data_IF_317572618046
#
_entry.id   IF_317572618046
#
_cell.length_a   1.000
_cell.length_b   1.000
_cell.length_c   1.000
_cell.angle_alpha   90.00
_cell.angle_beta   90.00
_cell.angle_gamma   90.00
#
_symmetry.space_group_name_H-M   'P 1'
#
loop_
_entity.id
_entity.type
_entity.pdbx_description
1 polymer ?
#
# COMPACT_ATOMS: atom_id res chain seq x y z
N UNK A 1 2.82 19.08 -32.62
CA UNK A 1 2.60 19.96 -31.39
C UNK A 1 2.22 18.65 -30.44
N UNK A 2 3.97 18.11 -29.95
CA UNK A 2 4.12 17.82 -28.32
C UNK A 2 3.12 16.96 -27.66
N UNK A 3 2.41 16.32 -27.54
CA UNK A 3 1.69 16.09 -26.20
C UNK A 3 2.40 15.74 -25.21
N UNK A 4 3.29 16.25 -24.35
CA UNK A 4 3.62 15.89 -23.38
C UNK A 4 2.61 15.90 -21.90
N UNK A 5 2.67 14.70 -21.50
CA UNK A 5 1.71 14.48 -20.32
C UNK A 5 1.69 15.71 -19.22
N UNK A 6 0.27 16.21 -18.79
CA UNK A 6 0.48 17.10 -17.55
C UNK A 6 1.03 16.55 -16.57
N UNK A 7 0.64 15.66 -16.08
CA UNK A 7 1.36 14.75 -14.66
C UNK A 7 2.79 14.18 -15.45
N UNK A 8 3.90 14.89 -14.60
CA UNK A 8 5.20 14.69 -14.92
C UNK A 8 5.99 14.34 -13.51
N UNK A 9 5.52 14.21 -12.08
CA UNK A 9 5.77 13.50 -11.38
C UNK A 9 5.06 13.15 -10.12
N UNK A 10 5.49 12.29 -9.46
CA UNK A 10 4.75 11.34 -8.36
C UNK A 10 4.31 12.10 -7.09
N UNK A 11 4.65 13.07 -6.97
CA UNK A 11 4.25 14.30 -6.21
C UNK A 11 2.69 15.07 -6.56
N UNK A 12 2.55 15.04 -7.73
CA UNK A 12 1.10 15.22 -8.23
C UNK A 12 -0.12 14.44 -8.32
N UNK A 13 0.30 13.51 -8.49
CA UNK A 13 -0.64 12.10 -7.98
C UNK A 13 -0.77 11.88 -6.12
N UNK A 14 -0.03 12.15 -5.83
CA UNK A 14 -0.36 12.24 -4.19
C UNK A 14 -1.05 13.52 -3.78
N UNK A 15 -1.10 14.77 -4.39
CA UNK A 15 -1.51 16.22 -3.94
C UNK A 15 -3.02 16.04 -4.54
N UNK A 16 -3.08 15.08 -5.73
CA UNK A 16 -4.36 14.97 -6.70
C UNK A 16 -5.35 13.90 -5.60
N UNK A 17 -4.53 13.21 -4.64
CA UNK A 17 -5.36 11.79 -3.63
C UNK A 17 -5.52 12.82 -2.62
N UNK A 18 -4.76 13.65 -2.21
CA UNK A 18 -4.97 14.69 -1.29
C UNK A 18 -6.54 15.50 -1.12
N UNK A 19 -6.31 16.29 -2.45
CA UNK A 19 -7.48 17.42 -2.52
C UNK A 19 -9.21 16.35 -2.66
N UNK A 20 -8.63 15.06 -3.04
CA UNK A 20 -9.87 14.47 -3.55
C UNK A 20 -10.27 13.58 -2.39
N UNK A 21 -9.50 13.44 -1.31
CA UNK A 21 -10.10 13.05 0.31
C UNK A 21 -10.64 13.98 0.88
N UNK A 22 -9.79 15.44 0.69
CA UNK A 22 -11.12 17.00 1.03
C UNK A 22 -12.14 16.52 0.44
N UNK A 23 -12.34 16.79 -0.87
CA UNK A 23 -13.68 17.15 -1.57
C UNK A 23 -14.39 15.32 -1.32
N UNK A 24 -14.09 14.33 -0.59
CA UNK A 24 -14.80 13.34 -0.27
C UNK A 24 -14.88 12.39 -1.53
N UNK A 25 -14.12 12.75 -2.38
CA UNK A 25 -14.06 12.18 -3.76
C UNK A 25 -12.82 10.57 -4.17
N UNK A 26 -12.36 10.48 -3.08
CA UNK A 26 -11.10 9.53 -3.19
C UNK A 26 -11.68 8.35 -3.80
N UNK A 27 -12.51 7.52 -3.29
CA UNK A 27 -13.00 6.43 -3.33
C UNK A 27 -13.41 6.57 -4.86
N UNK A 28 -14.25 7.34 -5.63
CA UNK A 28 -14.22 7.27 -7.24
C UNK A 28 -13.05 7.82 -8.23
N UNK A 29 -12.19 8.11 -7.22
CA UNK A 29 -10.81 8.46 -8.08
C UNK A 29 -10.19 7.32 -8.31
N UNK A 30 -9.61 6.39 -6.92
CA UNK A 30 -8.66 5.51 -6.73
C UNK A 30 -9.57 4.16 -7.86
N UNK A 31 -11.17 4.00 -7.77
CA UNK A 31 -11.76 2.80 -8.80
C UNK A 31 -11.45 3.16 -9.81
N UNK A 32 -11.19 4.44 -10.64
CA UNK A 32 -11.22 4.92 -12.05
C UNK A 32 -9.88 4.95 -12.11
N UNK A 33 -8.80 4.70 -10.66
CA UNK A 33 -7.38 5.15 -11.49
C UNK A 33 -6.67 3.05 -11.20
N UNK A 34 -7.46 2.54 -10.66
CA UNK A 34 -7.39 0.96 -10.25
C UNK A 34 -8.14 0.27 -10.95
N UNK A 35 -7.42 -0.63 -11.96
CA UNK A 35 -8.22 -1.64 -11.95
C UNK A 35 -8.45 -2.82 -10.32
N UNK A 36 -9.50 -3.36 -10.84
CA UNK A 36 -10.03 -4.50 -9.63
C UNK A 36 -8.86 -5.14 -9.56
N UNK A 37 -7.95 -5.61 -10.29
CA UNK A 37 -6.48 -6.42 -9.84
C UNK A 37 -5.52 -6.14 -9.10
N UNK A 38 -5.38 -4.43 -9.16
CA UNK A 38 -4.38 -3.66 -9.08
C UNK A 38 -5.19 -3.29 -7.28
N UNK A 39 -6.58 -3.19 -6.60
CA UNK A 39 -6.90 -2.80 -6.12
C UNK A 39 -6.75 -4.24 -4.82
N UNK A 40 -7.19 -5.75 -5.44
CA UNK A 40 -6.83 -6.70 -4.69
C UNK A 40 -5.06 -6.48 -3.99
N UNK A 41 -3.90 -6.75 -5.12
CA UNK A 41 -3.13 -6.59 -4.99
C UNK A 41 -2.47 -5.62 -3.87
N UNK A 42 -3.33 -4.27 -4.04
CA UNK A 42 -2.91 -3.05 -2.78
C UNK A 42 -3.26 -3.59 -1.62
N UNK A 43 -4.55 -4.47 -1.27
CA UNK A 43 -5.05 -4.73 -0.47
C UNK A 43 -3.95 -6.07 0.09
N UNK A 44 -3.63 -6.93 -0.71
CA UNK A 44 -3.22 -7.97 -0.11
C UNK A 44 -2.01 -7.37 0.64
N UNK A 45 -0.95 -6.09 -0.21
CA UNK A 45 -0.06 -5.65 0.12
C UNK A 45 0.03 -4.77 1.73
N UNK A 46 -1.33 -4.35 1.77
CA UNK A 46 -1.29 -3.87 3.35
C UNK A 46 -1.91 -4.73 4.20
N UNK A 47 -1.99 -6.18 3.96
CA UNK A 47 -2.16 -7.14 4.88
C UNK A 47 -0.82 -8.31 4.63
N UNK A 48 0.29 -8.00 4.00
CA UNK A 48 1.44 -8.52 3.71
C UNK A 48 2.21 -7.55 5.09
N UNK A 49 2.16 -6.66 4.79
CA UNK A 49 2.92 -5.38 6.14
C UNK A 49 2.00 -5.28 7.50
N UNK A 50 0.86 -5.79 7.68
CA UNK A 50 -0.09 -5.49 9.16
C UNK A 50 0.98 -6.58 9.11
N UNK A 51 1.16 -7.83 8.59
CA UNK A 51 1.23 -9.27 9.43
C UNK A 51 2.76 -9.42 9.70
N UNK A 52 3.81 -8.85 8.66
CA UNK A 52 4.92 -9.00 9.12
C UNK A 52 5.34 -7.63 9.97
N UNK A 53 4.74 -6.70 10.05
CA UNK A 53 4.64 -5.88 11.74
C UNK A 53 4.20 -6.20 13.16
N UNK A 54 3.50 -7.09 12.76
CA UNK A 54 2.80 -7.85 13.86
C UNK A 54 3.91 -9.22 14.75
N UNK A 55 4.70 -9.73 13.57
CA UNK A 55 5.46 -10.43 13.84
C UNK A 55 5.02 -11.89 14.50
N UNK A 56 4.07 -11.99 14.36
CA UNK A 56 3.40 -13.48 15.15
C UNK A 56 3.11 -14.14 14.00
N UNK A 57 3.53 -14.51 12.60
CA UNK A 57 3.47 -15.20 11.56
C UNK A 57 4.63 -15.45 10.98
N UNK A 58 4.91 -17.00 10.38
CA UNK A 58 6.14 -16.77 9.55
C UNK A 58 5.69 -16.51 7.97
N UNK A 59 6.64 -15.81 7.38
CA UNK A 59 6.47 -15.63 6.03
C UNK A 59 5.65 -16.80 5.10
N UNK A 60 6.05 -17.98 5.57
CA UNK A 60 5.12 -18.56 4.95
C UNK A 60 3.83 -18.89 5.69
N UNK A 61 3.15 -18.48 6.69
CA UNK A 61 2.17 -18.89 6.97
C UNK A 61 1.47 -17.53 6.38
N UNK A 62 1.92 -16.37 6.26
CA UNK A 62 1.17 -15.09 5.79
C UNK A 62 1.12 -15.41 3.87
N UNK A 63 2.15 -16.20 3.29
CA UNK A 63 1.73 -16.14 1.95
C UNK A 63 0.78 -17.70 1.70
N UNK A 64 0.29 -18.37 2.87
CA UNK A 64 -0.81 -19.22 2.80
C UNK A 64 -2.14 -18.31 3.43
N UNK A 65 -2.04 -17.92 4.50
CA UNK A 65 -2.62 -17.31 4.82
C UNK A 65 -3.47 -15.93 3.51
N UNK A 66 -2.79 -15.74 3.14
CA UNK A 66 -2.85 -14.27 1.52
C UNK A 66 -3.32 -14.46 0.46
N UNK A 67 -2.46 -16.23 0.17
CA UNK A 67 -2.85 -16.56 -1.48
C UNK A 67 -2.21 -15.88 -2.02
N UNK A 68 -0.93 -15.14 -1.50
CA UNK A 68 0.52 -14.43 -2.55
C UNK A 68 1.87 -15.47 -2.30
N UNK A 69 1.99 -15.51 -3.69
CA UNK A 69 3.08 -16.01 -3.81
C UNK A 69 4.76 -15.03 -2.69
N UNK A 70 5.48 -16.37 -2.07
CA UNK A 70 6.74 -16.19 -0.83
C UNK A 70 7.17 -14.75 -1.08
N UNK A 71 7.84 -15.04 -2.88
CA UNK A 71 8.52 -13.76 -3.26
C UNK A 71 7.65 -12.52 -2.83
N UNK A 72 6.74 -12.29 -3.03
CA UNK A 72 5.57 -11.34 -2.88
C UNK A 72 6.25 -10.49 -1.56
N UNK A 73 5.81 -11.60 -0.32
CA UNK A 73 6.44 -11.55 1.08
C UNK A 73 8.02 -10.96 1.42
N UNK A 74 8.94 -11.88 1.05
CA UNK A 74 10.20 -11.54 0.85
C UNK A 74 10.47 -9.92 0.45
N UNK A 75 9.83 -9.56 -0.38
CA UNK A 75 10.02 -8.16 -0.88
C UNK A 75 9.74 -7.21 0.14
N UNK A 76 8.44 -7.54 0.39
CA UNK A 76 7.65 -7.07 1.80
C UNK A 76 8.65 -6.24 2.82
N UNK A 77 9.09 -7.83 3.39
CA UNK A 77 9.71 -8.03 4.28
C UNK A 77 11.28 -7.14 4.51
N UNK A 78 11.75 -7.17 2.71
CA UNK A 78 13.10 -6.40 2.79
C UNK A 78 12.78 -4.92 2.66
N UNK A 79 11.51 -4.10 2.58
CA UNK A 79 11.45 -2.98 2.57
C UNK A 79 11.03 -2.25 3.76
N UNK A 80 10.58 -3.59 4.69
CA UNK A 80 10.25 -2.94 5.66
C UNK A 80 11.59 -2.90 6.92
N UNK A 81 12.42 -3.83 6.45
CA UNK A 81 13.82 -3.91 7.22
C UNK A 81 14.71 -3.23 6.79
N UNK A 82 14.39 -2.01 5.58
CA UNK A 82 15.23 -0.99 5.24
C UNK A 82 15.08 0.64 5.77
N UNK A 83 13.58 0.43 6.31
CA UNK A 83 13.22 1.40 7.04
C UNK A 83 13.67 1.72 8.61
N UNK A 84 13.60 2.98 9.36
CA UNK A 84 13.68 3.49 10.20
C UNK A 84 12.58 2.98 11.50
N UNK A 85 13.06 2.35 12.72
CA UNK A 85 12.30 1.68 13.27
C UNK A 85 11.23 3.13 13.99
N UNK A 86 11.57 4.45 13.80
CA UNK A 86 10.38 5.27 13.71
C UNK A 86 9.61 5.61 12.73
N UNK A 87 10.04 4.77 11.76
CA UNK A 87 8.75 4.77 10.11
C UNK A 87 8.20 3.66 10.42
N UNK A 88 8.17 2.08 10.90
CA UNK A 88 7.74 1.27 10.84
C UNK A 88 6.92 1.67 11.92
N UNK A 89 6.89 2.56 12.89
CA UNK A 89 6.15 2.60 14.01
C UNK A 89 5.04 3.58 13.88
N UNK A 90 5.21 4.42 12.83
CA UNK A 90 4.37 5.11 12.50
C UNK A 90 3.23 4.13 11.63
N UNK A 91 3.77 3.46 10.58
CA UNK A 91 3.53 2.52 9.50
C UNK A 91 2.24 1.78 10.20
N UNK A 92 2.75 1.15 11.48
CA UNK A 92 1.70 0.30 12.16
C UNK A 92 0.46 0.99 12.86
N UNK A 93 1.02 2.05 13.47
CA UNK A 93 -0.04 3.21 14.09
C UNK A 93 -1.04 3.16 13.19
N UNK A 94 -0.78 3.37 11.76
CA UNK A 94 -1.43 3.82 10.15
C UNK A 94 -2.00 2.73 10.04
N UNK A 95 -1.59 1.56 10.19
CA UNK A 95 -2.41 0.49 9.74
C UNK A 95 -3.30 -0.04 10.92
N UNK A 96 -3.22 0.20 11.84
CA UNK A 96 -4.39 -0.05 13.23
C UNK A 96 -5.40 0.57 13.15
N UNK A 97 -5.26 2.27 13.01
CA UNK A 97 -6.42 3.02 12.67
C UNK A 97 -7.16 2.76 11.25
N UNK A 98 -6.82 2.12 10.27
CA UNK A 98 -7.59 1.67 8.95
C UNK A 98 -8.34 0.68 9.23
N UNK A 99 -7.66 -0.45 10.07
CA UNK A 99 -8.46 -1.57 10.24
C UNK A 99 -9.72 -1.68 11.00
N UNK A 100 -9.99 -0.79 11.91
CA UNK A 100 -11.69 0.01 12.68
C UNK A 100 -12.59 0.31 11.52
#
# INVERSE_FOLDING_TARGET
>A
MSHEPEYKDWQQIVELIRSSVDNQQHEMLLTMLMTPDERESLTARVNILNELLKGELSQRQISQMLGVGIATITRGSNELKSKSDTDKDKLKTLLEQGAQ
#
